data_IF_954812493162
#
_entry.id   IF_954812493162
#
_cell.length_a   1.000
_cell.length_b   1.000
_cell.length_c   1.000
_cell.angle_alpha   90.00
_cell.angle_beta   90.00
_cell.angle_gamma   90.00
#
_symmetry.space_group_name_H-M   'P 1'
#
loop_
_entity.id
_entity.type
_entity.pdbx_description
1 polymer ?
#
# COMPACT_ATOMS: atom_id res chain seq x y z
N UNK A 1 9.44 5.80 -30.09
CA UNK A 1 8.70 6.72 -28.81
C UNK A 1 8.49 5.79 -27.87
N UNK A 2 9.51 6.96 -26.58
CA UNK A 2 9.45 6.59 -25.20
C UNK A 2 8.08 6.46 -24.34
N UNK A 3 8.38 4.95 -23.94
CA UNK A 3 7.00 4.75 -23.20
C UNK A 3 6.74 5.85 -22.24
N UNK A 4 5.44 6.04 -22.20
CA UNK A 4 4.98 7.43 -20.82
C UNK A 4 5.36 6.42 -19.23
N UNK A 5 6.29 7.11 -18.78
CA UNK A 5 6.31 7.04 -17.18
C UNK A 5 5.25 7.68 -16.52
N UNK A 6 4.25 6.60 -16.61
CA UNK A 6 2.79 6.80 -15.68
C UNK A 6 3.84 7.08 -14.30
N UNK A 7 3.39 8.40 -13.99
CA UNK A 7 3.95 8.59 -12.34
C UNK A 7 3.40 7.96 -11.62
N UNK A 8 3.61 6.96 -11.17
CA UNK A 8 3.45 5.73 -10.03
C UNK A 8 3.80 6.72 -8.87
N UNK A 9 1.77 6.85 -8.38
CA UNK A 9 1.68 7.54 -7.43
C UNK A 9 2.17 6.78 -6.09
N UNK A 10 3.30 7.14 -4.77
CA UNK A 10 3.54 6.84 -3.75
C UNK A 10 2.18 6.94 -2.98
N UNK A 11 1.58 7.08 -2.99
CA UNK A 11 0.25 6.30 -2.32
C UNK A 11 -1.32 5.74 -3.32
N UNK A 12 -1.65 5.06 -2.51
CA UNK A 12 -3.01 4.04 -3.00
C UNK A 12 -4.00 3.92 -2.51
N UNK A 13 -5.42 4.20 -2.84
CA UNK A 13 -6.24 4.56 -1.93
C UNK A 13 -7.24 3.06 -2.16
N UNK A 14 -7.59 2.41 -1.52
CA UNK A 14 -8.71 1.22 -1.60
C UNK A 14 -9.75 1.34 -0.33
N UNK A 15 -9.70 2.46 0.22
CA UNK A 15 -11.45 3.01 0.73
C UNK A 15 -12.31 2.47 0.34
N UNK A 16 -13.10 1.58 0.99
CA UNK A 16 -14.74 1.08 0.67
C UNK A 16 -14.47 -0.18 -0.03
N UNK A 17 -13.22 -0.33 -0.37
CA UNK A 17 -13.04 -2.05 -0.75
C UNK A 17 -13.14 -2.89 -0.11
N UNK A 18 -13.77 -4.27 -0.10
CA UNK A 18 -13.02 -5.21 0.81
C UNK A 18 -11.84 -5.91 0.16
N UNK A 19 -11.53 -6.81 1.14
CA UNK A 19 -9.85 -6.96 1.54
C UNK A 19 -9.86 -8.21 0.32
N UNK A 20 -10.74 -8.69 -0.46
CA UNK A 20 -10.58 -9.56 -1.36
C UNK A 20 -10.43 -8.67 -2.78
N UNK A 21 -10.98 -7.27 -3.11
CA UNK A 21 -10.65 -6.49 -4.39
C UNK A 21 -9.75 -6.17 -4.28
N UNK A 22 -9.34 -5.23 -2.83
CA UNK A 22 -8.37 -4.55 -2.32
C UNK A 22 -6.74 -5.16 -2.56
N UNK A 23 -6.68 -6.56 -2.41
CA UNK A 23 -4.99 -7.41 -2.23
C UNK A 23 -4.87 -7.47 -3.84
N UNK A 24 -5.71 -7.64 -5.02
CA UNK A 24 -4.52 -7.68 -5.83
C UNK A 24 -4.63 -6.37 -6.27
N UNK A 25 -4.91 -5.49 -6.41
CA UNK A 25 -4.86 -3.95 -6.46
C UNK A 25 -3.63 -3.17 -5.97
N UNK A 26 -2.73 -3.68 -4.32
CA UNK A 26 -2.11 -3.82 -3.96
C UNK A 26 -0.71 -4.63 -4.33
N UNK A 27 -1.22 -5.74 -5.13
CA UNK A 27 -0.01 -6.77 -5.18
C UNK A 27 1.14 -6.09 -6.73
N UNK A 28 -0.45 -5.87 -7.45
CA UNK A 28 -0.07 -4.84 -8.73
C UNK A 28 0.99 -3.77 -8.50
N UNK A 29 0.28 -2.95 -7.81
CA UNK A 29 0.95 -1.92 -6.89
C UNK A 29 2.85 -1.85 -6.58
N UNK A 30 2.59 -3.30 -5.83
CA UNK A 30 4.15 -2.81 -4.83
C UNK A 30 4.96 -3.71 -6.43
N UNK A 31 4.56 -4.55 -7.13
CA UNK A 31 5.25 -4.97 -8.44
C UNK A 31 5.56 -3.70 -9.35
N UNK A 32 4.93 -3.12 -9.66
CA UNK A 32 5.43 -1.27 -10.31
C UNK A 32 5.93 -0.38 -9.54
N UNK A 33 5.67 -0.18 -8.01
CA UNK A 33 6.98 0.37 -7.66
C UNK A 33 8.18 -0.37 -7.30
N UNK A 34 8.47 -1.50 -7.08
CA UNK A 34 9.77 -2.20 -7.08
C UNK A 34 10.17 -1.91 -8.65
N UNK A 35 9.89 -1.94 -9.32
CA UNK A 35 10.13 -1.61 -10.90
C UNK A 35 10.82 -0.22 -11.30
N UNK A 36 10.21 0.43 -10.36
CA UNK A 36 10.10 2.17 -10.63
C UNK A 36 10.87 2.58 -9.41
N UNK A 37 11.42 1.79 -8.50
CA UNK A 37 12.40 1.86 -7.38
C UNK A 37 12.19 2.95 -6.60
N UNK A 38 10.77 3.14 -6.24
CA UNK A 38 9.52 4.01 -5.29
C UNK A 38 9.54 3.40 -4.17
N UNK A 39 9.90 3.51 -3.10
CA UNK A 39 9.96 3.38 -1.51
C UNK A 39 9.92 4.68 -0.86
N UNK A 40 9.39 4.87 0.34
CA UNK A 40 8.06 4.41 0.98
C UNK A 40 7.23 4.56 0.15
N UNK A 41 5.81 3.66 0.27
CA UNK A 41 5.04 3.41 -0.12
C UNK A 41 4.01 3.95 1.11
N UNK A 42 2.71 4.60 0.70
CA UNK A 42 1.42 4.83 1.53
C UNK A 42 0.04 4.03 0.97
N UNK A 43 -0.07 3.33 1.87
CA UNK A 43 -1.85 2.27 1.37
C UNK A 43 -2.81 3.13 2.24
N UNK A 44 -3.53 3.91 1.82
CA UNK A 44 -4.86 4.72 2.28
C UNK A 44 -6.41 3.69 2.21
N UNK A 45 -6.84 2.85 3.60
CA UNK A 45 -7.64 1.67 3.93
C UNK A 45 -8.82 2.23 4.20
N UNK A 46 -8.70 3.40 4.98
CA UNK A 46 -9.64 4.14 6.13
C UNK A 46 -9.38 3.40 7.21
N UNK A 47 -10.30 3.68 8.51
CA UNK A 47 -10.19 3.39 9.92
C UNK A 47 -11.85 2.69 10.09
N UNK A 48 -12.68 2.42 9.84
CA UNK A 48 -13.77 1.79 9.26
C UNK A 48 -13.71 0.85 10.46
N UNK A 49 -14.53 -0.43 10.43
CA UNK A 49 -13.93 -1.67 11.33
C UNK A 49 -12.22 -2.04 11.66
N UNK A 50 -12.00 -1.38 11.11
CA UNK A 50 -10.24 -1.75 10.90
C UNK A 50 -10.24 -3.34 10.22
N UNK A 51 -11.35 -4.26 9.73
CA UNK A 51 -10.48 -5.29 9.02
C UNK A 51 -10.09 -4.93 7.83
N UNK A 52 -10.21 -4.32 6.77
CA UNK A 52 -8.95 -4.37 5.58
C UNK A 52 -8.03 -3.74 5.97
N UNK A 53 -7.74 -2.35 7.02
CA UNK A 53 -6.22 -2.05 7.52
C UNK A 53 -5.62 -3.16 8.17
N UNK A 54 -6.31 -4.25 8.76
CA UNK A 54 -5.63 -5.12 9.69
C UNK A 54 -5.35 -6.36 8.39
N UNK A 55 -6.54 -6.64 7.34
CA UNK A 55 -6.30 -7.86 6.50
C UNK A 55 -4.62 -7.02 5.23
N UNK A 56 -4.76 -6.19 5.58
CA UNK A 56 -3.72 -5.91 4.11
C UNK A 56 -2.06 -5.79 5.10
N UNK A 57 -2.45 -5.06 6.27
CA UNK A 57 -1.61 -5.01 6.88
C UNK A 57 -0.52 -6.43 6.87
N UNK A 58 -1.75 -7.99 7.30
CA UNK A 58 -1.20 -8.51 7.43
C UNK A 58 -0.14 -9.57 6.20
N UNK A 59 -1.04 -8.90 4.90
CA UNK A 59 -0.83 -9.22 3.38
C UNK A 59 0.67 -9.08 3.54
N UNK A 60 0.80 -7.54 4.23
CA UNK A 60 2.09 -6.81 3.28
C UNK A 60 3.41 -6.99 4.97
N UNK A 61 3.04 -7.52 5.64
CA UNK A 61 4.04 -8.03 6.69
C UNK A 61 4.76 -9.50 5.85
N UNK A 62 3.64 -10.52 5.65
CA UNK A 62 4.12 -11.56 4.77
C UNK A 62 4.60 -11.80 3.37
N UNK A 63 4.53 -10.62 2.76
CA UNK A 63 4.65 -9.93 1.48
C UNK A 63 6.39 -10.08 1.57
N UNK A 64 6.88 -11.03 0.27
CA UNK A 64 8.67 -11.16 0.26
C UNK A 64 9.03 -9.51 -0.43
N UNK A 65 8.80 -9.02 -1.03
CA UNK A 65 8.91 -7.97 -1.14
C UNK A 65 8.59 -6.55 -0.34
N UNK A 66 8.79 -6.68 0.60
CA UNK A 66 8.55 -5.77 1.93
C UNK A 66 9.26 -5.84 2.73
N UNK A 67 9.76 -4.87 3.28
CA UNK A 67 10.98 -5.15 5.04
C UNK A 67 10.30 -4.62 5.59
N UNK A 68 9.36 -3.28 5.73
CA UNK A 68 8.64 -2.57 7.48
C UNK A 68 7.36 -2.62 7.02
N UNK A 69 6.72 -2.38 7.82
CA UNK A 69 4.85 -2.14 7.67
C UNK A 69 4.44 -1.56 9.15
N UNK A 70 4.05 -0.48 8.98
CA UNK A 70 3.31 0.48 10.43
C UNK A 70 2.47 1.22 9.87
N UNK A 71 1.43 1.23 10.91
CA UNK A 71 0.13 2.16 10.46
C UNK A 71 1.15 4.20 10.34
N UNK A 72 0.42 4.57 9.73
CA UNK A 72 0.56 6.09 9.57
C UNK A 72 0.66 6.68 10.80
N UNK A 73 1.64 7.67 10.85
CA UNK A 73 1.24 8.79 12.19
C UNK A 73 0.48 9.76 12.02
N UNK A 74 -0.04 10.49 12.80
CA UNK A 74 -1.27 11.47 12.96
C UNK A 74 -1.21 12.52 11.59
N UNK A 75 -0.61 12.52 11.25
CA UNK A 75 -0.15 13.73 9.90
C UNK A 75 -0.38 12.98 8.95
N UNK A 76 0.35 11.66 8.94
CA UNK A 76 0.06 10.56 7.24
C UNK A 76 -1.48 9.86 7.64
N UNK A 77 -2.60 10.38 8.31
CA UNK A 77 -3.70 9.58 8.63
C UNK A 77 -3.90 8.43 9.47
N UNK A 78 -2.66 8.54 10.03
CA UNK A 78 -3.12 7.22 11.88
C UNK A 78 -3.72 6.11 11.49
N UNK A 79 -3.97 5.14 11.88
CA UNK A 79 -4.50 4.03 11.85
C UNK A 79 -5.43 3.84 10.53
N UNK A 80 -6.07 5.11 9.70
CA UNK A 80 -6.40 4.61 8.49
C UNK A 80 -5.38 4.63 7.22
N UNK A 81 -4.05 4.55 7.56
CA UNK A 81 -2.82 4.45 6.62
C UNK A 81 -2.05 3.57 7.16
N UNK A 82 -1.38 2.69 6.32
CA UNK A 82 -0.40 1.76 6.24
C UNK A 82 0.64 2.35 5.32
N UNK A 83 2.41 2.37 6.12
CA UNK A 83 3.30 2.77 5.37
C UNK A 83 4.11 1.81 5.05
N UNK A 84 4.69 1.58 4.36
CA UNK A 84 5.70 0.43 4.27
C UNK A 84 6.80 0.61 3.51
N UNK A 85 7.86 -0.08 3.41
CA UNK A 85 9.41 -0.27 2.81
C UNK A 85 9.07 -1.60 1.82
N UNK A 86 9.76 -1.10 0.43
CA UNK A 86 10.22 -2.23 -0.02
C UNK A 86 11.42 -2.82 0.29
N UNK A 87 12.17 -3.57 -0.19
CA UNK A 87 13.64 -4.57 0.01
C UNK A 87 14.33 -4.00 -1.49
#
# INVERSE_FOLDING_TARGET
>A
VLGAASSLSSQLDVRGQRFADAQPIVERWIDEALLAGHSPLRLIHGKGTGLLGRGLQQYLREHSAVSKVRYGNEDEGGSGVTVFELR
#
